data_IF_944926940292
#
_entry.id   IF_944926940292
#
_cell.length_a   1.000
_cell.length_b   1.000
_cell.length_c   1.000
_cell.angle_alpha   90.00
_cell.angle_beta   90.00
_cell.angle_gamma   90.00
#
_symmetry.space_group_name_H-M   'P 1'
#
loop_
_entity.id
_entity.type
_entity.pdbx_description
1 polymer ?
#
# COMPACT_ATOMS: atom_id res chain seq x y z
N UNK A 1 -97.24 -38.07 43.96
CA UNK A 1 -97.11 -37.73 42.65
C UNK A 1 -94.96 -36.80 43.24
N UNK A 2 -94.66 -37.78 42.20
CA UNK A 2 -92.92 -38.17 43.28
C UNK A 2 -92.21 -37.27 42.06
N UNK A 3 -91.95 -36.26 42.82
CA UNK A 3 -90.64 -34.81 42.58
C UNK A 3 -89.69 -35.73 42.05
N UNK A 4 -88.90 -35.74 41.28
CA UNK A 4 -87.61 -36.33 40.80
C UNK A 4 -86.68 -35.08 41.21
N UNK A 5 -85.42 -34.88 41.56
CA UNK A 5 -84.28 -34.51 42.22
C UNK A 5 -83.47 -34.30 40.89
N UNK A 6 -82.89 -33.01 40.57
CA UNK A 6 -82.65 -32.25 39.18
C UNK A 6 -80.80 -32.97 40.08
N UNK A 7 -80.15 -33.02 39.29
CA UNK A 7 -78.68 -33.67 39.36
C UNK A 7 -77.75 -32.21 39.10
N UNK A 8 -77.63 -31.92 40.19
CA UNK A 8 -76.17 -30.90 40.12
C UNK A 8 -75.38 -31.01 39.26
N UNK A 9 -75.06 -30.76 38.16
CA UNK A 9 -73.63 -31.11 37.51
C UNK A 9 -72.47 -30.28 38.30
N UNK A 10 -71.68 -30.64 38.82
CA UNK A 10 -70.57 -30.29 39.71
C UNK A 10 -69.45 -29.64 38.33
N UNK A 11 -69.14 -28.65 37.96
CA UNK A 11 -68.07 -28.05 36.86
C UNK A 11 -66.75 -28.58 37.27
N UNK A 12 -66.45 -29.19 36.15
CA UNK A 12 -64.60 -29.77 36.58
C UNK A 12 -63.86 -28.63 36.45
N UNK A 13 -62.75 -28.26 37.14
CA UNK A 13 -61.63 -27.22 37.03
C UNK A 13 -61.10 -27.29 35.83
N UNK A 14 -60.78 -25.89 35.12
CA UNK A 14 -60.50 -26.01 34.02
C UNK A 14 -58.78 -26.46 34.38
N UNK A 15 -58.02 -26.99 33.18
CA UNK A 15 -56.48 -27.80 33.32
C UNK A 15 -55.61 -26.70 34.06
N UNK A 16 -54.56 -27.18 34.50
CA UNK A 16 -53.38 -26.28 34.68
C UNK A 16 -52.71 -25.63 33.32
N UNK A 17 -52.33 -24.22 33.33
CA UNK A 17 -51.69 -23.71 31.52
C UNK A 17 -50.36 -24.85 32.18
N UNK A 18 -49.88 -25.03 30.20
CA UNK A 18 -48.47 -26.07 29.93
C UNK A 18 -47.75 -25.00 30.43
N UNK A 19 -46.67 -25.49 31.21
CA UNK A 19 -45.20 -25.70 31.63
C UNK A 19 -44.43 -25.15 30.25
N UNK A 20 -43.99 -23.83 30.55
CA UNK A 20 -42.79 -23.13 29.52
C UNK A 20 -42.04 -24.05 29.33
N UNK A 21 -41.58 -24.74 27.72
CA UNK A 21 -40.80 -25.44 27.74
C UNK A 21 -39.13 -25.03 28.10
N UNK A 22 -38.36 -25.94 28.50
CA UNK A 22 -36.61 -25.99 29.28
C UNK A 22 -36.34 -24.60 27.90
N UNK A 23 -35.76 -23.69 28.59
CA UNK A 23 -34.68 -22.40 27.84
C UNK A 23 -33.42 -23.27 27.04
N UNK A 24 -33.57 -23.76 25.67
CA UNK A 24 -32.74 -23.98 24.99
C UNK A 24 -31.28 -23.09 25.04
N UNK A 25 -30.25 -23.75 25.71
CA UNK A 25 -29.37 -22.16 26.37
C UNK A 25 -29.06 -22.17 24.17
N UNK A 26 -29.02 -20.92 23.89
CA UNK A 26 -28.67 -20.31 22.87
C UNK A 26 -27.06 -21.36 22.34
N UNK A 27 -26.83 -21.27 21.11
CA UNK A 27 -25.77 -22.07 20.72
C UNK A 27 -24.56 -21.39 21.43
N UNK A 28 -23.83 -21.59 22.37
CA UNK A 28 -22.71 -20.48 22.61
C UNK A 28 -21.77 -20.65 21.58
N UNK A 29 -21.43 -19.57 20.48
CA UNK A 29 -20.40 -19.25 19.59
C UNK A 29 -19.21 -20.17 19.80
N UNK A 30 -18.81 -20.98 19.43
CA UNK A 30 -18.01 -22.11 19.78
C UNK A 30 -16.66 -21.19 19.50
N UNK A 31 -16.11 -20.55 20.81
CA UNK A 31 -14.63 -20.10 20.32
C UNK A 31 -14.21 -18.66 20.28
N UNK A 32 -15.46 -17.53 20.72
CA UNK A 32 -14.89 -16.18 20.33
C UNK A 32 -13.54 -15.85 20.95
N UNK A 33 -12.66 -15.60 20.52
CA UNK A 33 -11.31 -15.45 20.73
C UNK A 33 -11.61 -13.99 21.85
N UNK A 34 -11.74 -14.19 22.56
CA UNK A 34 -11.88 -12.96 24.07
C UNK A 34 -10.94 -11.38 23.37
N UNK A 35 -11.98 -10.71 22.73
CA UNK A 35 -11.60 -9.51 22.12
C UNK A 35 -10.38 -8.65 22.14
N UNK A 36 -9.82 -9.82 21.19
CA UNK A 36 -8.24 -9.31 20.82
C UNK A 36 -8.40 -8.29 19.51
N UNK A 37 -8.55 -7.21 19.27
CA UNK A 37 -8.66 -5.99 18.14
C UNK A 37 -7.42 -7.46 16.92
N UNK A 38 -7.63 -7.57 15.27
CA UNK A 38 -7.64 -8.27 14.12
C UNK A 38 -6.38 -6.81 14.41
N UNK A 39 -4.72 -7.36 14.95
CA UNK A 39 -3.38 -6.64 14.90
C UNK A 39 -3.08 -6.34 16.04
N UNK A 40 -3.85 -6.29 17.16
CA UNK A 40 -3.42 -5.75 18.46
C UNK A 40 -2.30 -6.66 19.01
N UNK A 41 -0.65 -6.09 18.83
CA UNK A 41 0.16 -7.30 19.60
C UNK A 41 -0.12 -7.84 20.87
N UNK A 42 -0.08 -9.00 20.68
CA UNK A 42 -0.34 -9.70 22.17
C UNK A 42 1.09 -9.48 22.61
N UNK A 43 0.57 -8.47 24.00
CA UNK A 43 1.44 -7.90 25.44
C UNK A 43 1.81 -8.88 25.36
N UNK A 44 3.58 -9.21 25.19
CA UNK A 44 4.21 -10.28 25.77
C UNK A 44 4.75 -11.49 24.77
N UNK A 45 4.57 -11.46 23.01
CA UNK A 45 5.22 -12.12 22.39
C UNK A 45 5.80 -11.37 22.19
N UNK A 46 7.08 -10.67 21.88
CA UNK A 46 8.43 -10.75 21.04
C UNK A 46 7.61 -10.65 20.07
N UNK A 47 7.65 -9.41 18.98
CA UNK A 47 7.02 -9.51 17.55
C UNK A 47 7.84 -10.80 16.83
N UNK A 48 7.73 -11.72 16.51
CA UNK A 48 8.20 -12.55 15.66
C UNK A 48 8.62 -12.01 14.45
N UNK A 49 9.88 -11.82 14.60
CA UNK A 49 10.39 -10.48 12.91
C UNK A 49 10.52 -9.47 12.76
N UNK A 50 10.19 -8.31 13.23
CA UNK A 50 11.27 -7.29 13.42
C UNK A 50 10.87 -6.72 12.54
N UNK A 51 9.44 -6.46 12.23
CA UNK A 51 8.41 -5.59 10.94
C UNK A 51 8.07 -4.31 11.89
N UNK A 52 9.13 -3.35 11.77
CA UNK A 52 8.42 -1.96 12.50
C UNK A 52 8.00 -1.57 11.68
N UNK A 53 6.68 -0.92 11.59
CA UNK A 53 5.37 -0.65 10.83
C UNK A 53 5.90 0.83 10.32
N UNK A 54 5.53 0.92 9.47
CA UNK A 54 5.86 2.29 8.43
C UNK A 54 5.29 3.43 8.99
N UNK A 55 6.08 4.36 9.21
CA UNK A 55 5.51 5.75 9.66
C UNK A 55 4.66 6.40 8.86
N UNK A 56 3.62 6.82 9.23
CA UNK A 56 2.58 7.90 8.72
C UNK A 56 2.95 8.89 7.42
N UNK A 57 2.83 8.33 6.28
CA UNK A 57 3.18 8.90 5.14
C UNK A 57 4.45 8.44 4.63
N UNK A 58 4.83 7.53 5.07
CA UNK A 58 6.20 6.71 4.29
C UNK A 58 5.09 5.93 2.96
N UNK A 59 5.87 5.24 2.04
CA UNK A 59 5.95 4.45 1.43
C UNK A 59 5.13 3.16 2.01
N UNK A 60 4.03 2.45 1.85
CA UNK A 60 3.97 0.98 2.39
C UNK A 60 5.29 0.00 1.43
N UNK A 61 5.95 -1.08 1.97
CA UNK A 61 6.45 -2.10 1.86
C UNK A 61 6.17 -2.52 0.58
N UNK A 62 5.52 -3.03 -0.14
CA UNK A 62 4.80 -3.25 -1.60
C UNK A 62 5.14 -2.09 -2.56
N UNK A 63 4.55 -0.92 -2.30
CA UNK A 63 4.92 0.22 -2.91
C UNK A 63 6.58 1.04 -2.81
N UNK A 64 7.15 0.55 -2.01
CA UNK A 64 8.72 1.21 -1.72
C UNK A 64 9.11 -0.04 -3.15
N UNK A 65 8.68 -1.13 -3.17
CA UNK A 65 9.49 -2.16 -3.68
C UNK A 65 9.36 -1.87 -5.57
N UNK A 66 8.13 -1.47 -6.14
CA UNK A 66 7.18 -0.95 -7.29
C UNK A 66 8.35 0.95 -7.44
N UNK A 67 8.48 1.51 -6.57
CA UNK A 67 9.63 2.70 -6.80
C UNK A 67 10.51 2.23 -7.20
N UNK A 68 11.14 1.07 -6.18
CA UNK A 68 12.81 0.63 -6.86
C UNK A 68 12.93 0.40 -8.21
N UNK A 69 11.94 -0.90 -8.52
CA UNK A 69 12.20 -1.50 -9.47
C UNK A 69 11.50 -0.73 -10.81
N UNK A 70 10.95 0.40 -10.73
CA UNK A 70 10.48 1.81 -12.26
C UNK A 70 12.04 2.27 -11.84
N UNK A 71 12.64 2.65 -10.72
CA UNK A 71 13.97 3.51 -10.84
C UNK A 71 14.71 2.48 -11.58
N UNK A 72 15.33 1.25 -11.00
CA UNK A 72 16.04 0.54 -11.86
C UNK A 72 15.66 0.58 -13.28
N UNK A 73 14.56 -0.30 -13.90
CA UNK A 73 14.01 0.01 -15.32
C UNK A 73 14.37 1.32 -15.95
N UNK A 74 14.25 2.13 -15.07
CA UNK A 74 14.70 3.57 -16.11
C UNK A 74 16.24 3.56 -16.35
N UNK A 75 16.70 3.33 -15.29
CA UNK A 75 18.23 3.28 -15.27
C UNK A 75 18.99 2.13 -16.88
N UNK A 76 18.23 1.18 -16.80
CA UNK A 76 18.11 -0.05 -17.87
C UNK A 76 18.59 0.64 -19.09
N UNK A 77 16.86 1.08 -19.17
CA UNK A 77 16.29 1.57 -20.12
C UNK A 77 16.92 2.98 -20.96
N UNK A 78 17.91 4.12 -20.30
CA UNK A 78 18.77 4.44 -20.64
C UNK A 78 19.81 3.97 -20.78
N UNK A 79 20.49 3.02 -20.20
CA UNK A 79 21.47 1.64 -20.83
C UNK A 79 21.11 1.33 -22.25
N UNK A 80 19.93 0.79 -22.55
CA UNK A 80 19.62 0.52 -23.70
C UNK A 80 19.63 1.44 -24.93
N UNK A 81 19.60 2.59 -24.71
CA UNK A 81 19.23 4.22 -25.16
C UNK A 81 21.25 4.43 -25.61
N UNK A 82 21.77 4.57 -24.57
CA UNK A 82 23.16 4.55 -24.70
C UNK A 82 23.74 3.54 -26.12
N UNK A 83 23.33 1.71 -25.27
CA UNK A 83 23.76 1.05 -26.74
C UNK A 83 23.38 1.35 -28.15
N UNK A 84 22.37 1.42 -27.87
CA UNK A 84 21.85 1.53 -29.35
C UNK A 84 22.58 3.08 -30.13
N UNK A 85 22.24 3.75 -29.52
CA UNK A 85 22.99 5.23 -29.97
C UNK A 85 24.66 4.83 -30.39
N UNK A 86 25.27 3.97 -29.46
CA UNK A 86 26.54 3.84 -29.98
C UNK A 86 26.07 2.81 -31.36
N UNK A 87 25.36 2.01 -31.24
CA UNK A 87 25.42 0.70 -32.40
C UNK A 87 24.94 1.48 -33.80
N UNK A 88 24.18 2.48 -33.66
CA UNK A 88 23.31 3.26 -34.78
C UNK A 88 24.23 4.58 -35.32
N UNK A 89 25.20 5.16 -34.28
CA UNK A 89 25.83 6.25 -34.42
C UNK A 89 25.13 7.15 -34.91
N UNK A 90 24.09 7.15 -33.82
CA UNK A 90 23.32 8.43 -33.41
C UNK A 90 23.17 9.16 -32.16
N UNK A 91 24.50 10.19 -31.86
CA UNK A 91 24.93 10.57 -30.39
C UNK A 91 24.01 11.99 -30.15
N UNK A 92 23.44 11.01 -29.14
CA UNK A 92 22.46 12.26 -27.96
C UNK A 92 23.48 13.07 -27.40
N UNK A 93 22.97 14.36 -27.63
CA UNK A 93 23.74 15.71 -27.13
C UNK A 93 24.84 15.21 -26.00
N UNK A 94 24.61 13.94 -25.01
CA UNK A 94 25.44 13.74 -24.37
C UNK A 94 26.18 12.70 -24.40
N UNK A 95 26.32 12.26 -25.01
CA UNK A 95 27.03 11.25 -25.73
C UNK A 95 28.32 11.89 -26.40
N UNK A 96 28.36 12.75 -27.66
CA UNK A 96 29.28 13.49 -28.45
C UNK A 96 28.97 12.38 -30.00
N UNK A 97 29.52 13.27 -31.10
CA UNK A 97 29.49 12.32 -32.36
C UNK A 97 30.49 10.92 -31.93
N UNK A 98 30.66 9.94 -33.41
CA UNK A 98 31.81 9.09 -32.63
C UNK A 98 33.24 9.65 -32.91
N UNK A 99 33.23 9.97 -33.46
CA UNK A 99 34.45 10.97 -33.87
C UNK A 99 35.03 11.93 -33.01
N UNK A 100 34.09 12.53 -32.16
CA UNK A 100 34.84 13.43 -30.92
C UNK A 100 34.12 13.05 -29.94
N UNK A 101 33.79 12.54 -29.31
CA UNK A 101 32.81 11.68 -28.17
C UNK A 101 33.27 13.00 -26.80
N UNK A 102 31.92 13.21 -26.33
CA UNK A 102 31.74 13.88 -24.87
C UNK A 102 32.45 13.04 -23.78
N UNK A 103 33.33 14.04 -22.98
CA UNK A 103 34.07 13.49 -21.87
C UNK A 103 33.17 12.72 -21.09
N UNK A 104 33.65 11.46 -19.89
CA UNK A 104 32.74 10.55 -19.61
C UNK A 104 31.73 11.22 -18.40
N UNK A 105 32.45 12.55 -18.22
CA UNK A 105 31.63 12.86 -16.87
C UNK A 105 30.01 13.74 -18.18
N UNK A 106 30.29 14.05 -18.40
CA UNK A 106 28.75 14.69 -19.88
C UNK A 106 28.16 13.73 -19.78
N UNK A 107 28.97 12.55 -20.58
CA UNK A 107 28.17 11.02 -20.79
C UNK A 107 27.28 10.22 -20.04
N UNK A 108 27.76 10.71 -18.41
CA UNK A 108 27.00 10.23 -17.26
C UNK A 108 26.27 10.83 -16.13
N UNK A 109 25.80 12.21 -17.24
CA UNK A 109 25.23 13.21 -16.36
C UNK A 109 23.40 12.55 -16.77
N UNK A 110 23.12 12.14 -17.10
CA UNK A 110 21.54 11.58 -17.43
C UNK A 110 21.58 10.11 -16.50
N UNK A 111 22.78 9.44 -16.16
CA UNK A 111 22.65 8.52 -14.87
C UNK A 111 22.19 8.70 -13.91
N UNK A 112 23.06 9.88 -13.18
CA UNK A 112 23.06 10.73 -12.36
C UNK A 112 21.07 10.53 -11.33
N UNK A 113 20.34 11.01 -12.08
CA UNK A 113 19.10 11.17 -12.03
C UNK A 113 18.50 9.37 -11.06
N UNK A 114 18.93 8.83 -12.13
CA UNK A 114 18.12 7.20 -11.83
C UNK A 114 19.31 6.42 -10.84
N UNK A 115 20.04 6.83 -10.95
CA UNK A 115 21.29 6.37 -9.61
C UNK A 115 20.92 6.73 -8.46
N UNK A 116 20.32 8.14 -8.46
CA UNK A 116 19.88 9.06 -7.28
C UNK A 116 18.63 8.94 -6.68
N UNK A 117 17.91 8.17 -7.83
CA UNK A 117 16.55 7.40 -7.13
C UNK A 117 16.48 6.42 -6.40
N UNK A 118 17.17 5.03 -7.31
CA UNK A 118 17.88 4.01 -6.29
C UNK A 118 18.13 4.03 -5.12
N UNK A 119 19.06 4.81 -5.11
CA UNK A 119 19.81 5.18 -3.74
C UNK A 119 18.51 5.29 -2.64
N UNK A 120 18.02 6.35 -3.06
CA UNK A 120 17.05 7.30 -2.39
C UNK A 120 15.88 6.34 -2.13
N UNK A 121 15.48 5.07 -2.60
CA UNK A 121 14.38 4.49 -2.32
C UNK A 121 14.43 3.52 -0.80
N UNK A 122 16.22 3.71 -0.49
CA UNK A 122 16.68 2.82 0.38
C UNK A 122 16.25 3.85 1.65
N UNK A 123 15.99 5.11 1.35
CA UNK A 123 15.51 5.92 2.35
C UNK A 123 14.25 5.79 2.79
N UNK A 124 14.06 5.92 4.28
CA UNK A 124 12.15 5.73 4.87
C UNK A 124 11.81 6.84 4.46
N UNK A 125 12.12 7.90 3.33
CA UNK A 125 11.62 9.60 3.23
C UNK A 125 10.34 9.68 2.94
N UNK A 126 9.32 10.07 3.71
CA UNK A 126 7.90 10.93 3.34
C UNK A 126 7.62 11.46 1.93
N UNK A 127 9.10 12.56 1.86
CA UNK A 127 9.17 13.00 0.37
C UNK A 127 9.66 12.29 -1.17
N UNK A 128 9.61 10.90 -1.21
CA UNK A 128 9.95 9.95 -2.44
C UNK A 128 9.23 10.26 -3.47
N UNK A 129 7.64 10.11 -3.19
CA UNK A 129 6.80 11.05 -4.34
C UNK A 129 7.37 11.88 -5.15
N UNK A 130 7.23 12.74 -4.32
CA UNK A 130 8.21 14.15 -4.85
C UNK A 130 9.29 14.12 -5.10
N UNK A 131 9.79 13.19 -4.94
CA UNK A 131 11.64 13.46 -5.34
C UNK A 131 11.44 12.38 -6.95
N UNK A 132 10.68 11.53 -6.63
CA UNK A 132 10.38 11.01 -8.28
C UNK A 132 9.82 11.86 -9.08
N UNK A 133 9.15 12.70 -9.17
CA UNK A 133 8.03 13.57 -9.80
C UNK A 133 9.61 14.69 -10.11
N UNK A 134 10.13 14.89 -9.55
CA UNK A 134 11.37 16.40 -9.76
C UNK A 134 12.53 15.25 -10.56
N UNK A 135 12.77 13.80 -10.66
CA UNK A 135 13.57 12.71 -11.22
C UNK A 135 12.98 13.14 -12.70
N UNK A 136 11.67 12.81 -12.47
CA UNK A 136 10.97 12.19 -14.09
C UNK A 136 10.76 13.21 -15.04
N UNK A 137 11.45 14.89 -14.52
CA UNK A 137 11.36 15.85 -14.85
C UNK A 137 12.10 16.29 -15.78
N UNK A 138 13.71 16.09 -14.32
CA UNK A 138 15.05 16.09 -14.97
C UNK A 138 15.33 14.90 -16.16
N UNK A 139 14.72 14.07 -16.10
CA UNK A 139 14.43 13.04 -16.69
C UNK A 139 13.89 13.29 -18.66
N UNK A 140 13.17 13.87 -18.01
CA UNK A 140 12.14 14.66 -19.57
C UNK A 140 12.81 15.70 -20.23
N UNK A 141 13.25 16.93 -19.27
CA UNK A 141 13.85 17.59 -19.72
C UNK A 141 15.54 17.03 -20.64
N UNK A 142 16.08 16.13 -20.20
CA UNK A 142 16.96 15.35 -21.08
C UNK A 142 16.59 14.83 -22.32
N UNK A 143 15.62 14.07 -22.50
CA UNK A 143 14.28 13.52 -23.84
C UNK A 143 14.47 14.36 -24.25
N UNK A 144 13.67 16.21 -24.01
CA UNK A 144 13.55 17.41 -24.74
C UNK A 144 14.65 17.67 -25.59
N UNK A 145 15.23 17.86 -25.10
CA UNK A 145 16.76 18.05 -25.37
C UNK A 145 17.60 16.93 -26.93
N UNK A 146 17.06 16.02 -26.60
CA UNK A 146 17.56 14.59 -27.49
C UNK A 146 16.38 14.67 -29.16
N UNK A 147 15.30 15.80 -28.78
CA UNK A 147 14.28 15.47 -29.76
C UNK A 147 14.71 16.76 -31.37
N UNK A 148 15.58 17.59 -31.10
CA UNK A 148 16.00 18.20 -32.39
C UNK A 148 16.64 17.46 -33.10
N UNK A 149 17.67 17.02 -32.48
CA UNK A 149 19.00 16.14 -33.34
C UNK A 149 18.35 14.61 -33.18
N UNK A 150 17.55 13.97 -32.42
CA UNK A 150 17.33 12.82 -33.09
C UNK A 150 15.79 12.34 -32.26
N UNK A 151 15.05 12.81 -33.03
CA UNK A 151 13.51 12.56 -32.53
C UNK A 151 13.07 11.17 -31.88
N UNK A 152 13.37 10.32 -32.53
CA UNK A 152 13.43 9.09 -32.29
C UNK A 152 13.16 8.43 -30.88
N UNK A 153 15.14 9.32 -31.12
CA UNK A 153 15.77 8.67 -29.37
C UNK A 153 14.83 9.43 -28.00
N UNK A 154 14.64 10.75 -28.59
CA UNK A 154 14.22 12.11 -27.68
C UNK A 154 12.62 10.89 -27.15
N UNK A 155 12.31 10.72 -28.43
CA UNK A 155 10.74 10.05 -27.70
C UNK A 155 10.85 9.15 -26.78
N UNK A 156 11.88 8.06 -27.11
CA UNK A 156 11.83 7.12 -26.45
C UNK A 156 12.16 7.27 -24.87
N UNK A 157 12.92 8.41 -24.91
CA UNK A 157 13.46 8.90 -23.50
C UNK A 157 12.48 9.48 -22.73
N UNK A 158 11.46 10.35 -23.33
CA UNK A 158 10.42 11.07 -23.04
C UNK A 158 9.56 10.19 -22.33
N UNK A 159 9.39 8.85 -23.40
CA UNK A 159 7.97 7.81 -22.66
C UNK A 159 9.10 7.02 -21.06
N UNK A 160 10.17 6.45 -21.30
CA UNK A 160 11.06 6.54 -20.35
C UNK A 160 10.84 7.52 -19.00
N UNK A 161 10.77 8.79 -18.90
CA UNK A 161 10.52 9.69 -18.20
C UNK A 161 9.01 9.73 -17.90
N UNK A 162 7.85 9.63 -18.26
CA UNK A 162 6.70 9.96 -17.93
C UNK A 162 6.16 8.37 -17.64
N UNK A 163 6.70 7.09 -17.93
CA UNK A 163 6.16 6.25 -17.05
C UNK A 163 6.85 6.09 -15.72
N UNK A 164 7.94 7.25 -15.61
CA UNK A 164 9.22 6.83 -14.55
C UNK A 164 7.72 8.12 -13.65
N UNK A 165 7.51 9.41 -13.76
CA UNK A 165 6.54 10.15 -13.97
C UNK A 165 4.85 9.79 -13.13
N UNK A 166 4.01 9.14 -14.17
CA UNK A 166 3.38 8.16 -13.64
C UNK A 166 3.24 7.50 -12.40
N UNK A 167 4.46 6.43 -11.77
CA UNK A 167 4.62 5.57 -10.86
C UNK A 167 4.76 6.42 -9.81
N UNK A 168 5.45 7.59 -9.71
CA UNK A 168 5.66 8.50 -8.76
C UNK A 168 4.53 9.25 -8.67
N UNK A 169 3.50 9.53 -9.02
CA UNK A 169 2.30 10.01 -8.80
C UNK A 169 1.56 9.31 -8.33
N UNK A 170 0.96 7.53 -9.07
CA UNK A 170 0.52 6.68 -8.44
C UNK A 170 1.36 6.42 -6.71
N UNK A 171 2.18 6.46 -6.53
CA UNK A 171 2.96 6.29 -5.15
C UNK A 171 2.36 6.67 -4.15
N UNK A 172 1.62 7.98 -4.30
CA UNK A 172 0.89 9.06 -3.49
C UNK A 172 -0.03 8.21 -2.94
N UNK A 173 -1.19 7.47 -3.92
CA UNK A 173 -2.17 6.47 -3.28
C UNK A 173 -1.47 5.24 -2.70
N UNK A 174 -0.24 5.15 -2.83
CA UNK A 174 0.54 4.19 -1.84
C UNK A 174 1.17 4.76 -0.53
N UNK A 175 0.77 6.02 0.10
CA UNK A 175 1.65 6.19 1.33
C UNK A 175 0.60 5.47 2.42
N UNK A 176 1.33 5.18 3.83
CA UNK A 176 0.71 4.36 4.84
C UNK A 176 0.03 5.41 5.65
N UNK A 177 -1.09 5.20 5.80
CA UNK A 177 -2.22 6.41 6.78
C UNK A 177 -2.55 5.29 8.07
N UNK A 178 -1.91 6.03 9.09
CA UNK A 178 -2.18 5.91 10.30
C UNK A 178 -3.72 5.79 10.52
N UNK A 179 -4.38 4.23 11.14
CA UNK A 179 -5.83 4.59 11.90
C UNK A 179 -6.31 5.59 12.63
N UNK A 180 -7.15 5.80 13.28
CA UNK A 180 -7.40 6.36 14.85
C UNK A 180 -6.72 5.47 15.80
N UNK A 181 -6.49 6.08 16.40
CA UNK A 181 -6.20 5.18 17.82
C UNK A 181 -7.82 4.70 18.54
N UNK A 182 -7.35 3.55 18.71
CA UNK A 182 -8.52 3.07 20.11
C UNK A 182 -8.59 3.92 21.23
N UNK A 183 -9.47 4.43 21.68
CA UNK A 183 -9.70 5.14 22.52
C UNK A 183 -9.07 4.01 23.99
N UNK A 184 -8.83 4.82 25.14
CA UNK A 184 -8.49 3.50 25.94
C UNK A 184 -9.37 2.76 26.66
N UNK A 185 -9.46 1.58 26.04
CA UNK A 185 -10.60 0.76 27.32
C UNK A 185 -10.61 1.32 28.20
N UNK A 186 -11.69 2.28 28.48
CA UNK A 186 -12.09 2.60 30.26
C UNK A 186 -11.87 1.74 31.36
N UNK A 187 -11.00 1.68 32.14
CA UNK A 187 -10.61 0.42 32.80
C UNK A 187 -11.87 0.12 33.67
N UNK A 188 -12.29 -1.03 33.93
CA UNK A 188 -13.56 -1.55 34.56
C UNK A 188 -13.52 -0.78 35.88
N UNK A 189 -15.04 -0.10 35.59
CA UNK A 189 -15.42 -0.12 36.88
C UNK A 189 -15.71 -1.10 38.01
N UNK A 190 -14.38 -1.25 38.72
CA UNK A 190 -14.54 -2.43 39.80
C UNK A 190 -15.04 -1.27 40.54
N UNK A 191 -16.05 -1.06 40.90
CA UNK A 191 -16.92 -0.48 42.27
C UNK A 191 -17.57 -1.31 42.75
N UNK A 192 -16.85 -2.71 42.98
CA UNK A 192 -17.34 -3.63 44.14
C UNK A 192 -17.31 -2.50 45.54
N UNK A 193 -18.82 -2.37 46.40
CA UNK A 193 -19.13 -2.75 47.44
C UNK A 193 -20.29 -2.07 47.85
#
# INVERSE_FOLDING_TARGET
MSDTPSAEATASPPPPPPTPPPSIPAPQPHGQPSGQPWGAPIAGVDAPIGYELPTAGELTPGWQWIVRLTWLAVFIGLMSVWKASRDIGLPTWWLGPFGDPMPLPVSLLPFLVPTAMVMLTFSRSRAMPWFGLVGACAMAGVGVADLSPYPGLGVIELVIAAAAGAVSVASIGGRYRAGPASPPADGDGDGAR
#
